data_IF_183811424263
#
_entry.id   IF_183811424263
#
_cell.length_a   1.000
_cell.length_b   1.000
_cell.length_c   1.000
_cell.angle_alpha   90.00
_cell.angle_beta   90.00
_cell.angle_gamma   90.00
#
_symmetry.space_group_name_H-M   'P 1'
#
loop_
_entity.id
_entity.type
_entity.pdbx_description
1 polymer ?
#
# COMPACT_ATOMS: atom_id res chain seq x y z
N UNK A 1 -30.74 63.97 21.39
CA UNK A 1 -30.00 64.65 20.99
C UNK A 1 -28.82 64.06 21.29
N UNK A 2 -27.57 63.86 20.03
CA UNK A 2 -26.77 63.70 19.19
C UNK A 2 -26.51 63.34 18.20
N UNK A 3 -25.71 64.03 17.28
CA UNK A 3 -26.14 64.08 15.71
C UNK A 3 -24.39 63.42 15.86
N UNK A 4 -24.42 61.94 14.43
CA UNK A 4 -23.35 61.89 14.37
C UNK A 4 -23.38 61.83 13.00
N UNK A 5 -22.00 62.80 12.10
CA UNK A 5 -21.99 62.77 11.26
C UNK A 5 -21.37 61.42 10.70
N UNK A 6 -21.72 60.98 9.55
CA UNK A 6 -21.49 60.05 8.58
C UNK A 6 -20.03 60.54 7.47
N UNK A 7 -18.73 60.42 7.73
CA UNK A 7 -17.98 60.92 6.67
C UNK A 7 -17.76 59.55 5.79
N UNK A 8 -18.23 59.86 4.34
CA UNK A 8 -17.80 58.90 3.36
C UNK A 8 -16.46 59.27 2.63
N UNK A 9 -15.33 58.44 2.81
CA UNK A 9 -14.21 58.05 2.42
C UNK A 9 -14.60 57.59 1.07
N UNK A 10 -14.01 58.06 0.03
CA UNK A 10 -14.17 57.63 -1.50
C UNK A 10 -13.27 57.73 -1.78
N UNK A 11 -12.41 55.78 -1.80
CA UNK A 11 -11.31 55.36 -2.85
C UNK A 11 -11.81 55.21 -3.79
N UNK A 12 -10.63 56.13 -4.97
CA UNK A 12 -10.64 55.91 -6.36
C UNK A 12 -10.00 54.20 -6.61
N UNK A 13 -10.76 53.72 -7.28
CA UNK A 13 -9.90 52.46 -7.87
C UNK A 13 -9.10 52.88 -9.44
N UNK A 14 -8.28 52.66 -8.98
CA UNK A 14 -7.11 52.87 -10.39
C UNK A 14 -6.82 51.26 -10.79
N UNK A 15 -8.12 50.91 -12.09
CA UNK A 15 -7.60 49.92 -12.40
C UNK A 15 -5.80 49.40 -13.26
N UNK A 16 -5.62 49.04 -12.67
CA UNK A 16 -3.94 48.61 -13.50
C UNK A 16 -4.59 47.41 -14.43
N UNK A 17 -4.49 47.84 -15.64
CA UNK A 17 -4.13 46.55 -16.54
C UNK A 17 -3.05 46.31 -17.03
N UNK A 18 -2.92 45.14 -15.61
CA UNK A 18 -1.94 44.17 -16.59
C UNK A 18 -1.73 43.33 -17.25
N UNK A 19 -1.44 43.33 -18.44
CA UNK A 19 -1.24 42.76 -19.95
C UNK A 19 -0.74 41.55 -19.41
N UNK A 20 -0.96 39.83 -19.38
CA UNK A 20 -0.58 38.82 -19.29
C UNK A 20 0.18 38.30 -20.45
N UNK A 21 1.54 38.63 -20.60
CA UNK A 21 2.26 37.63 -22.07
C UNK A 21 2.73 36.26 -20.82
N UNK A 22 1.84 35.76 -21.39
CA UNK A 22 2.32 34.44 -21.74
C UNK A 22 4.28 34.19 -22.34
N UNK A 23 5.08 34.38 -21.21
CA UNK A 23 6.10 33.85 -22.05
C UNK A 23 6.91 32.82 -21.54
N UNK A 24 6.72 32.05 -23.16
CA UNK A 24 7.34 30.97 -23.30
C UNK A 24 8.98 31.30 -22.74
N UNK A 25 9.09 31.07 -21.63
CA UNK A 25 10.61 30.84 -21.13
C UNK A 25 11.17 29.84 -21.29
N UNK A 26 11.58 28.58 -21.94
CA UNK A 26 12.79 27.51 -22.19
C UNK A 26 13.53 28.14 -21.70
N UNK A 27 14.61 28.05 -20.58
CA UNK A 27 15.49 28.19 -20.26
C UNK A 27 16.18 27.45 -20.78
N UNK A 28 17.23 28.20 -21.75
CA UNK A 28 18.56 27.48 -22.27
C UNK A 28 19.95 26.61 -21.79
N UNK A 29 19.71 26.80 -20.27
CA UNK A 29 21.06 25.85 -19.47
C UNK A 29 20.26 24.80 -18.83
N UNK A 30 19.32 24.47 -18.85
CA UNK A 30 18.91 23.64 -17.91
C UNK A 30 18.27 24.01 -16.42
N UNK A 31 18.53 24.78 -16.12
CA UNK A 31 18.62 25.51 -14.97
C UNK A 31 16.86 25.49 -14.33
N UNK A 32 16.81 24.88 -13.09
CA UNK A 32 14.73 24.78 -12.10
C UNK A 32 15.31 26.36 -11.94
N UNK A 33 14.14 26.30 -11.85
CA UNK A 33 13.45 27.91 -11.18
C UNK A 33 13.64 27.34 -9.75
N UNK A 34 13.22 28.94 -9.07
CA UNK A 34 13.20 29.16 -7.50
C UNK A 34 11.69 28.71 -7.25
N UNK A 35 11.98 27.93 -6.30
CA UNK A 35 10.07 27.65 -6.11
C UNK A 35 10.16 27.07 -4.25
N UNK A 36 8.96 26.72 -3.78
CA UNK A 36 8.39 25.51 -3.60
C UNK A 36 7.56 24.63 -3.72
N UNK A 37 7.98 23.10 -3.65
CA UNK A 37 6.92 22.14 -3.80
C UNK A 37 6.86 21.29 -2.91
N UNK A 38 5.24 21.45 -2.75
CA UNK A 38 4.82 20.12 -1.63
C UNK A 38 4.91 19.12 -1.78
N UNK A 39 5.34 18.19 -0.83
CA UNK A 39 5.23 16.83 -0.81
C UNK A 39 4.30 15.77 -0.19
N UNK A 40 4.09 14.94 -0.36
CA UNK A 40 3.12 14.32 0.34
C UNK A 40 3.53 12.89 0.68
N UNK A 41 3.00 12.13 2.11
CA UNK A 41 3.30 11.00 1.81
C UNK A 41 2.43 10.36 3.07
N UNK A 42 1.51 9.19 3.41
CA UNK A 42 1.68 8.31 4.64
C UNK A 42 2.37 7.88 5.12
N UNK A 43 2.49 6.85 6.58
CA UNK A 43 3.50 5.86 6.78
C UNK A 43 3.39 5.83 8.16
N UNK A 44 4.57 5.01 8.79
CA UNK A 44 5.04 4.97 9.81
C UNK A 44 5.75 6.48 10.25
N UNK A 45 6.20 6.23 11.77
CA UNK A 45 7.25 6.92 12.08
C UNK A 45 8.81 6.88 11.45
N UNK A 46 9.16 5.76 11.26
CA UNK A 46 10.31 5.51 10.55
C UNK A 46 10.36 5.99 9.23
N UNK A 47 9.10 5.89 8.83
CA UNK A 47 8.88 6.68 7.45
C UNK A 47 9.10 8.15 7.35
N UNK A 48 8.19 8.71 8.48
CA UNK A 48 8.45 9.81 8.77
C UNK A 48 9.56 10.88 8.55
N UNK A 49 11.04 10.46 9.55
CA UNK A 49 11.91 10.78 10.08
C UNK A 49 12.52 10.06 9.13
N UNK A 50 12.97 9.43 8.02
CA UNK A 50 13.63 9.12 6.86
C UNK A 50 13.30 9.90 5.44
N UNK A 51 11.95 10.41 5.68
CA UNK A 51 11.60 11.49 4.25
C UNK A 51 11.73 12.82 4.35
N UNK A 52 11.52 12.95 6.28
CA UNK A 52 11.85 14.50 6.63
C UNK A 52 13.60 14.72 6.63
N UNK A 53 14.68 13.41 6.46
CA UNK A 53 16.27 13.61 6.44
C UNK A 53 16.24 14.00 5.21
N UNK A 54 15.23 13.32 4.37
CA UNK A 54 15.39 13.31 2.67
C UNK A 54 15.63 14.36 2.77
N UNK A 55 14.56 15.13 2.57
CA UNK A 55 13.60 16.37 2.25
C UNK A 55 14.62 17.34 3.07
N UNK A 56 15.34 17.36 4.11
CA UNK A 56 16.60 18.24 4.32
C UNK A 56 17.87 18.15 3.63
N UNK A 57 18.61 17.51 2.95
CA UNK A 57 19.55 17.03 2.45
C UNK A 57 19.56 17.58 1.06
N UNK A 58 17.49 17.00 0.54
CA UNK A 58 17.20 18.07 -0.58
C UNK A 58 17.77 19.22 -1.08
N UNK A 59 16.90 20.18 0.52
CA UNK A 59 16.83 21.89 0.49
C UNK A 59 18.09 21.94 0.57
N UNK A 60 19.45 21.60 1.53
CA UNK A 60 20.79 22.02 1.55
C UNK A 60 21.68 21.78 0.24
N UNK A 61 21.19 21.15 -0.77
CA UNK A 61 21.72 20.86 -2.01
C UNK A 61 21.52 22.05 -2.90
N UNK A 62 19.82 22.15 -3.01
CA UNK A 62 19.30 22.93 -4.25
C UNK A 62 18.33 23.87 -3.21
N UNK A 63 19.09 24.80 -2.50
CA UNK A 63 18.53 25.80 -2.02
C UNK A 63 17.44 26.79 -2.57
N UNK A 64 17.48 26.91 -4.05
CA UNK A 64 15.96 27.32 -4.81
C UNK A 64 14.77 26.35 -5.08
N UNK A 65 15.23 25.20 -4.56
CA UNK A 65 13.69 24.53 -4.68
C UNK A 65 13.18 23.89 -3.55
N UNK A 66 12.64 24.92 -2.60
CA UNK A 66 12.65 24.19 -0.74
C UNK A 66 11.13 23.09 -0.75
N UNK A 67 11.52 21.94 -0.13
CA UNK A 67 10.24 21.32 0.26
C UNK A 67 9.35 21.40 0.96
N UNK A 68 8.36 21.33 1.06
CA UNK A 68 7.24 21.81 2.17
C UNK A 68 6.60 19.84 2.63
N UNK A 69 6.89 19.16 3.67
CA UNK A 69 6.50 18.11 4.09
C UNK A 69 4.73 18.27 4.37
N UNK A 70 4.33 17.44 3.69
CA UNK A 70 2.53 17.18 4.77
C UNK A 70 2.88 15.57 4.46
N UNK A 71 2.25 15.24 5.52
CA UNK A 71 2.46 13.70 6.08
C UNK A 71 1.17 13.32 7.39
N UNK A 72 1.07 11.76 7.30
CA UNK A 72 0.39 11.16 8.29
C UNK A 72 0.69 9.71 8.55
N UNK A 73 -0.47 9.31 9.29
CA UNK A 73 -1.01 7.98 9.10
C UNK A 73 -2.12 7.41 7.79
N UNK A 74 -1.86 6.53 7.77
CA UNK A 74 -3.20 5.73 6.57
C UNK A 74 -4.51 6.14 6.85
N UNK A 75 -5.06 5.99 7.88
CA UNK A 75 -6.62 6.66 8.30
C UNK A 75 -6.73 8.14 8.10
N UNK A 76 -7.97 7.90 7.06
CA UNK A 76 -8.59 9.19 6.77
C UNK A 76 -7.29 9.70 5.38
N UNK A 77 -6.42 8.92 5.01
CA UNK A 77 -5.39 9.72 4.61
C UNK A 77 -6.04 9.87 2.48
N UNK A 78 -6.69 8.66 1.95
CA UNK A 78 -7.65 8.57 1.02
C UNK A 78 -8.50 10.00 0.80
N UNK A 79 -9.65 9.68 1.93
CA UNK A 79 -10.04 11.30 1.73
C UNK A 79 -9.69 12.52 1.96
N UNK A 80 -8.69 12.75 2.41
CA UNK A 80 -7.91 14.12 2.56
C UNK A 80 -7.24 14.17 0.95
N UNK A 81 -6.26 13.21 0.31
CA UNK A 81 -6.01 13.22 -0.89
C UNK A 81 -7.19 13.04 -1.87
N UNK A 82 -8.19 12.73 -2.17
CA UNK A 82 -9.23 12.59 -2.96
C UNK A 82 -10.14 14.20 -2.37
N UNK A 83 -10.33 14.88 -1.60
CA UNK A 83 -10.27 16.07 -1.33
C UNK A 83 -9.42 17.52 -1.74
N UNK A 84 -8.31 16.56 -2.19
CA UNK A 84 -7.55 17.79 -2.45
C UNK A 84 -7.41 17.69 -4.02
N UNK A 85 -7.58 16.75 -4.66
CA UNK A 85 -7.71 16.53 -5.98
C UNK A 85 -8.63 17.14 -6.52
N UNK A 86 -9.38 17.13 -6.14
CA UNK A 86 -10.70 17.41 -6.08
C UNK A 86 -11.38 18.76 -6.43
N UNK A 87 -10.48 19.84 -5.03
CA UNK A 87 -10.36 20.86 -4.62
C UNK A 87 -9.45 21.52 -6.13
N UNK A 88 -8.70 21.11 -6.31
CA UNK A 88 -7.35 21.50 -7.34
C UNK A 88 -5.89 22.27 -6.39
N UNK A 89 -5.75 21.29 -4.85
CA UNK A 89 -5.26 22.34 -3.79
C UNK A 89 -4.41 20.93 -3.95
N UNK A 90 -3.98 19.75 -4.36
CA UNK A 90 -3.29 18.65 -4.32
C UNK A 90 -1.95 19.35 -4.26
N UNK A 91 -0.74 18.37 -3.39
CA UNK A 91 0.59 18.87 -3.55
C UNK A 91 1.11 18.77 -4.41
N UNK A 92 2.14 18.75 -5.11
CA UNK A 92 3.11 19.15 -6.19
C UNK A 92 3.29 17.49 -6.42
N UNK A 93 4.42 16.99 -5.77
CA UNK A 93 4.04 15.34 -5.45
C UNK A 93 3.88 14.90 -4.73
N UNK A 94 3.24 13.95 -5.43
CA UNK A 94 2.79 12.91 -3.91
C UNK A 94 2.92 11.16 -3.90
N UNK A 95 2.95 10.53 -2.72
CA UNK A 95 2.88 9.30 -3.02
C UNK A 95 1.62 8.81 -2.76
N UNK A 96 1.42 8.02 -3.78
CA UNK A 96 0.24 7.34 -3.99
C UNK A 96 0.00 5.66 -4.26
N UNK A 97 -1.25 5.24 -3.51
CA UNK A 97 -1.83 4.14 -3.37
C UNK A 97 -1.74 3.54 -4.73
N UNK A 98 -2.10 2.59 -5.47
CA UNK A 98 -2.17 1.75 -6.74
C UNK A 98 -3.22 1.94 -6.97
N UNK A 99 -4.64 1.43 -6.41
CA UNK A 99 -5.61 1.80 -6.81
C UNK A 99 -6.11 3.49 -7.03
N UNK A 100 -5.26 4.25 -6.35
CA UNK A 100 -5.71 5.51 -6.87
C UNK A 100 -5.46 5.95 -8.67
N UNK A 101 -4.70 5.25 -9.17
CA UNK A 101 -4.40 5.22 -11.09
C UNK A 101 -6.05 4.68 -11.34
N UNK A 102 -6.78 4.26 -10.80
CA UNK A 102 -8.00 3.68 -10.76
C UNK A 102 -9.07 5.07 -10.64
N UNK A 103 -9.11 4.78 -9.82
CA UNK A 103 -10.21 5.79 -8.66
C UNK A 103 -9.64 7.59 -9.13
N UNK A 104 -8.34 8.24 -9.14
CA UNK A 104 -8.50 8.82 -9.46
C UNK A 104 -8.02 9.67 -10.86
N UNK A 105 -7.61 8.65 -11.87
CA UNK A 105 -6.69 8.86 -13.26
C UNK A 105 -7.40 7.67 -14.31
N UNK A 106 -8.32 7.45 -14.25
CA UNK A 106 -9.01 6.25 -15.01
C UNK A 106 -8.96 6.28 -16.60
N UNK A 107 -8.94 7.39 -17.02
CA UNK A 107 -8.20 7.50 -18.27
C UNK A 107 -6.82 8.28 -18.60
N UNK A 108 -5.71 7.95 -17.81
CA UNK A 108 -4.74 8.85 -17.85
C UNK A 108 -4.20 10.39 -17.35
N UNK A 109 -5.61 10.64 -17.32
CA UNK A 109 -5.11 12.44 -17.28
C UNK A 109 -5.14 12.92 -15.93
N UNK A 110 -5.30 11.74 -15.02
CA UNK A 110 -5.52 12.17 -13.20
C UNK A 110 -4.46 13.06 -12.94
N UNK A 111 -3.36 12.55 -13.12
CA UNK A 111 -1.88 13.07 -12.64
C UNK A 111 -0.60 13.71 -14.35
N UNK A 112 -0.09 14.00 -13.50
CA UNK A 112 1.07 14.45 -14.52
C UNK A 112 1.82 13.13 -15.69
N UNK A 113 1.50 13.85 -16.52
CA UNK A 113 2.32 12.67 -17.71
C UNK A 113 4.05 12.50 -17.78
N UNK A 114 4.50 11.75 -16.53
CA UNK A 114 5.69 11.56 -16.53
C UNK A 114 6.42 11.58 -17.58
N UNK A 115 6.03 11.34 -18.98
CA UNK A 115 6.90 10.56 -19.94
C UNK A 115 7.42 11.82 -20.89
N UNK A 116 6.80 13.06 -20.33
CA UNK A 116 6.72 14.53 -20.87
C UNK A 116 8.45 15.02 -19.90
N UNK A 117 8.35 14.44 -18.78
CA UNK A 117 9.80 15.12 -17.90
C UNK A 117 11.11 13.94 -17.98
N UNK A 118 10.91 13.19 -18.77
CA UNK A 118 12.42 12.49 -18.93
C UNK A 118 13.99 13.25 -19.06
N UNK A 119 13.79 14.66 -18.69
CA UNK A 119 14.89 15.14 -19.04
C UNK A 119 15.10 15.95 -17.34
N UNK A 120 14.23 15.36 -16.35
CA UNK A 120 14.54 15.71 -15.16
C UNK A 120 14.55 14.09 -14.56
N UNK A 121 14.12 13.60 -14.83
CA UNK A 121 13.22 12.32 -14.31
C UNK A 121 13.90 11.00 -14.97
N UNK A 122 14.72 10.27 -14.57
CA UNK A 122 15.78 9.16 -15.13
C UNK A 122 14.91 7.85 -15.34
N UNK A 123 14.03 7.33 -16.59
CA UNK A 123 13.21 6.21 -15.92
C UNK A 123 13.78 5.10 -16.71
N UNK A 124 15.11 5.11 -17.01
CA UNK A 124 16.15 4.17 -17.43
C UNK A 124 16.28 3.52 -16.21
N UNK A 125 16.35 3.28 -14.79
CA UNK A 125 16.76 3.10 -13.94
C UNK A 125 15.50 1.55 -13.59
N UNK A 126 14.51 1.80 -14.18
CA UNK A 126 13.50 0.95 -13.73
C UNK A 126 13.13 0.07 -15.13
N UNK A 127 12.93 -1.64 -14.66
CA UNK A 127 12.69 -2.21 -15.89
C UNK A 127 11.11 -2.18 -15.96
N UNK A 128 11.05 -2.18 -17.54
CA UNK A 128 9.79 -2.19 -17.96
C UNK A 128 8.14 -2.34 -17.96
N UNK A 129 8.33 -3.43 -17.32
CA UNK A 129 7.28 -3.83 -16.13
C UNK A 129 7.06 -3.27 -14.71
N UNK A 130 7.94 -3.26 -14.60
CA UNK A 130 7.44 -1.87 -13.19
C UNK A 130 7.24 -0.65 -13.22
N UNK A 131 7.09 -0.17 -14.62
CA UNK A 131 7.10 1.11 -14.85
C UNK A 131 5.66 1.59 -15.40
N UNK A 132 5.20 -0.09 -16.09
CA UNK A 132 3.78 -0.26 -16.48
C UNK A 132 2.74 -0.83 -15.44
N UNK A 133 3.01 -0.89 -14.05
CA UNK A 133 2.07 -0.34 -12.70
C UNK A 133 1.73 1.25 -12.91
N UNK A 134 2.46 1.77 -13.20
CA UNK A 134 2.13 3.70 -13.42
C UNK A 134 1.22 3.68 -14.50
N UNK A 135 1.28 3.19 -15.87
CA UNK A 135 0.74 3.13 -16.97
C UNK A 135 -0.82 3.00 -16.79
N UNK A 136 -1.62 4.70 -17.15
CA UNK A 136 -3.45 4.46 -17.41
C UNK A 136 -3.15 4.87 -19.03
N UNK A 137 -3.91 4.05 -19.85
CA UNK A 137 -4.03 4.30 -21.72
C UNK A 137 -2.52 4.48 -22.43
N UNK A 138 -1.45 3.98 -21.94
CA UNK A 138 -0.27 4.18 -22.00
C UNK A 138 0.06 5.70 -22.00
N UNK A 139 0.05 6.27 -20.71
CA UNK A 139 0.52 7.21 -20.03
C UNK A 139 1.04 7.28 -18.89
N UNK A 140 1.99 7.33 -18.31
CA UNK A 140 2.72 7.39 -17.30
C UNK A 140 2.61 8.66 -16.20
N UNK A 141 1.59 8.06 -15.37
CA UNK A 141 1.15 8.53 -14.43
C UNK A 141 1.34 8.68 -13.20
N UNK A 142 2.60 7.44 -12.68
CA UNK A 142 3.00 7.54 -11.69
C UNK A 142 4.35 6.79 -11.93
N UNK A 143 5.50 6.64 -10.82
CA UNK A 143 6.94 5.60 -11.00
C UNK A 143 6.45 4.58 -9.73
N UNK A 144 6.82 3.39 -9.52
CA UNK A 144 6.64 2.29 -8.69
C UNK A 144 7.50 2.79 -7.62
N UNK A 145 7.50 2.97 -6.63
CA UNK A 145 8.90 3.16 -5.70
C UNK A 145 9.33 2.11 -5.23
N UNK A 146 8.47 0.84 -5.07
CA UNK A 146 9.09 -0.64 -4.58
C UNK A 146 7.68 -1.41 -5.29
N UNK A 147 7.89 -3.07 -5.61
CA UNK A 147 6.82 -3.73 -5.64
C UNK A 147 6.77 -4.45 -4.19
N UNK A 148 5.99 -5.29 -3.89
CA UNK A 148 6.21 -5.82 -2.79
C UNK A 148 4.97 -6.99 -2.45
N UNK A 149 5.26 -8.02 -2.01
CA UNK A 149 3.80 -8.91 -1.76
C UNK A 149 3.78 -9.09 0.07
N UNK A 150 2.77 -10.04 0.44
CA UNK A 150 2.77 -10.73 1.65
C UNK A 150 3.33 -11.55 2.08
N UNK A 151 4.19 -11.77 3.13
CA UNK A 151 4.51 -13.28 3.96
C UNK A 151 3.80 -13.52 5.15
N UNK A 152 4.48 -14.36 5.44
CA UNK A 152 4.30 -14.89 6.68
C UNK A 152 5.05 -14.98 7.93
N UNK A 153 4.99 -14.08 8.92
CA UNK A 153 5.97 -13.60 10.50
C UNK A 153 5.21 -14.54 11.48
N UNK A 154 6.39 -14.66 12.49
CA UNK A 154 6.04 -15.66 13.11
C UNK A 154 6.99 -14.89 14.52
N UNK A 155 6.10 -15.10 15.77
CA UNK A 155 6.43 -15.21 16.88
C UNK A 155 7.28 -16.30 17.55
N UNK A 156 8.78 -16.00 16.95
CA UNK A 156 9.72 -17.29 17.44
C UNK A 156 9.79 -18.13 19.14
N UNK A 157 9.57 -16.80 20.15
CA UNK A 157 9.34 -17.23 20.97
C UNK A 157 8.03 -17.63 21.30
N UNK A 158 7.27 -17.85 21.20
CA UNK A 158 5.65 -18.60 21.04
C UNK A 158 5.67 -19.87 20.60
N UNK A 159 6.83 -19.70 19.39
CA UNK A 159 6.73 -20.95 18.47
C UNK A 159 7.24 -21.98 19.11
N UNK A 160 8.74 -21.71 19.80
CA UNK A 160 9.67 -22.54 20.65
C UNK A 160 8.92 -23.06 21.83
N UNK A 161 8.46 -22.33 22.45
CA UNK A 161 7.48 -23.00 23.78
C UNK A 161 6.52 -23.62 23.59
N UNK A 162 6.10 -24.22 21.87
CA UNK A 162 5.06 -25.15 21.87
C UNK A 162 5.68 -26.12 21.27
N UNK A 163 7.09 -26.05 21.18
CA UNK A 163 8.09 -27.21 20.36
C UNK A 163 7.42 -27.27 19.00
N UNK A 164 6.71 -26.45 18.45
CA UNK A 164 6.05 -26.09 16.99
C UNK A 164 7.20 -25.39 16.08
N UNK A 165 7.38 -26.49 14.77
CA UNK A 165 8.01 -25.54 13.56
C UNK A 165 6.88 -24.63 13.05
N UNK A 166 7.54 -23.40 12.14
CA UNK A 166 6.65 -22.56 11.76
C UNK A 166 5.95 -23.47 10.03
N UNK A 167 4.66 -23.28 9.48
CA UNK A 167 4.28 -23.95 8.55
C UNK A 167 4.43 -23.65 7.43
N UNK A 168 4.37 -24.46 6.79
CA UNK A 168 4.91 -24.34 4.78
C UNK A 168 3.68 -25.24 3.97
N UNK A 169 2.65 -25.55 4.97
CA UNK A 169 1.44 -26.04 3.61
C UNK A 169 -0.02 -25.58 5.23
N UNK A 170 -0.84 -25.35 4.05
CA UNK A 170 -2.44 -25.42 5.22
C UNK A 170 -2.22 -26.52 5.96
N UNK A 171 -2.08 -27.76 5.77
CA UNK A 171 -2.82 -28.28 6.78
C UNK A 171 -1.83 -28.24 7.87
N UNK A 172 -0.48 -28.44 7.61
CA UNK A 172 0.41 -27.94 9.08
C UNK A 172 0.02 -26.53 9.70
N UNK A 173 -0.72 -25.14 9.12
CA UNK A 173 -1.66 -24.30 9.78
C UNK A 173 -2.70 -24.75 10.30
N UNK A 174 -3.75 -25.55 10.20
CA UNK A 174 -4.85 -25.89 10.61
C UNK A 174 -4.32 -26.89 11.96
N UNK A 175 -3.25 -27.42 12.05
CA UNK A 175 -2.71 -28.67 12.75
C UNK A 175 -2.46 -27.60 13.42
N UNK A 176 -1.58 -26.61 13.38
CA UNK A 176 -1.19 -25.64 15.00
C UNK A 176 -2.37 -25.32 15.20
N UNK A 177 -3.57 -24.94 15.54
CA UNK A 177 -4.49 -24.54 15.65
C UNK A 177 -4.74 -25.70 16.87
N UNK A 178 -4.69 -26.75 17.18
CA UNK A 178 -5.08 -27.72 17.76
C UNK A 178 -4.07 -28.11 18.91
N UNK A 179 -3.13 -27.66 18.58
CA UNK A 179 -1.69 -27.63 19.42
C UNK A 179 -1.69 -26.29 20.23
N UNK A 180 -2.04 -24.82 19.93
CA UNK A 180 -2.42 -23.84 20.69
C UNK A 180 -3.43 -23.78 21.32
N UNK A 181 -4.52 -24.17 20.76
CA UNK A 181 -5.62 -23.94 21.45
C UNK A 181 -5.49 -24.49 23.45
N UNK A 182 -4.88 -25.42 23.53
CA UNK A 182 -4.53 -25.81 24.84
C UNK A 182 -4.08 -24.54 25.70
N UNK A 183 -3.58 -23.68 25.40
CA UNK A 183 -3.08 -22.15 25.75
C UNK A 183 -3.84 -21.03 25.78
N UNK A 184 -4.95 -21.17 24.98
CA UNK A 184 -5.89 -20.01 24.36
C UNK A 184 -5.14 -19.09 23.18
N UNK A 185 -4.02 -19.63 22.64
CA UNK A 185 -2.95 -18.94 21.85
C UNK A 185 -3.69 -19.65 20.68
N UNK A 186 -3.47 -17.97 19.06
CA UNK A 186 -3.37 -18.27 17.82
C UNK A 186 -2.40 -18.26 17.14
N UNK A 187 -2.32 -19.36 16.30
CA UNK A 187 -1.08 -19.63 15.40
C UNK A 187 -0.52 -18.24 14.45
N UNK A 188 -1.63 -17.86 13.94
CA UNK A 188 -1.76 -16.27 13.05
C UNK A 188 -2.94 -15.92 13.57
N UNK A 189 -3.19 -14.66 13.28
CA UNK A 189 -4.20 -13.74 12.99
C UNK A 189 -4.57 -12.78 11.70
N UNK A 190 -5.79 -12.13 11.72
CA UNK A 190 -6.05 -11.92 10.09
C UNK A 190 -6.72 -11.03 10.21
N UNK A 191 -6.96 -9.61 9.71
CA UNK A 191 -7.16 -8.42 10.17
C UNK A 191 -8.49 -7.97 8.54
N UNK A 192 -9.56 -8.41 8.97
CA UNK A 192 -10.92 -7.95 7.80
C UNK A 192 -11.05 -6.58 7.58
N UNK A 193 -10.17 -5.38 8.33
CA UNK A 193 -10.93 -3.80 8.15
C UNK A 193 -9.41 -3.31 7.38
N UNK A 194 -8.59 -3.04 7.83
CA UNK A 194 -8.05 -1.60 7.49
C UNK A 194 -7.03 -2.66 6.49
N UNK A 195 -6.41 -4.04 7.08
CA UNK A 195 -5.40 -4.89 5.91
C UNK A 195 -6.05 -5.49 4.57
N UNK A 196 -7.22 -6.50 4.85
CA UNK A 196 -7.87 -7.09 4.39
C UNK A 196 -6.72 -8.26 4.06
N UNK A 197 -6.34 -8.96 5.21
CA UNK A 197 -5.67 -10.07 5.16
C UNK A 197 -6.58 -11.51 5.33
N UNK A 198 -7.30 -11.30 5.82
CA UNK A 198 -8.20 -12.78 5.47
C UNK A 198 -8.92 -12.60 4.05
N UNK A 199 -9.15 -11.58 3.54
CA UNK A 199 -9.82 -12.20 2.15
C UNK A 199 -8.55 -12.47 1.19
N UNK A 200 -7.28 -11.37 1.42
CA UNK A 200 -6.02 -11.44 0.90
C UNK A 200 -5.93 -13.76 0.69
N UNK A 201 -5.37 -14.33 2.10
CA UNK A 201 -5.15 -15.29 1.87
C UNK A 201 -6.26 -16.65 1.64
N UNK A 202 -7.56 -16.14 1.83
CA UNK A 202 -8.40 -16.69 0.98
C UNK A 202 -8.13 -16.99 -0.54
N UNK A 203 -7.94 -15.27 -0.96
CA UNK A 203 -7.86 -15.74 -2.35
C UNK A 203 -6.48 -16.65 -2.96
N UNK A 204 -5.40 -16.44 -2.18
CA UNK A 204 -4.03 -17.14 -1.99
C UNK A 204 -4.39 -18.82 -2.05
N UNK A 205 -4.98 -19.17 -1.28
CA UNK A 205 -5.51 -20.43 -1.27
C UNK A 205 -6.25 -21.25 -2.00
N UNK A 206 -7.82 -20.44 -2.61
CA UNK A 206 -8.47 -20.47 -4.16
C UNK A 206 -7.51 -20.86 -5.34
N UNK A 207 -6.57 -19.90 -5.23
CA UNK A 207 -5.54 -19.90 -6.42
C UNK A 207 -4.77 -20.98 -6.34
N UNK A 208 -4.50 -21.53 -5.69
CA UNK A 208 -3.68 -22.59 -5.83
C UNK A 208 -4.74 -24.29 -5.73
N UNK A 209 -5.96 -23.91 -5.60
CA UNK A 209 -6.75 -25.19 -5.86
C UNK A 209 -7.23 -25.19 -6.53
N UNK A 210 -7.12 -23.53 -7.73
CA UNK A 210 -7.98 -23.82 -9.06
C UNK A 210 -7.05 -23.32 -10.21
N UNK A 211 -6.44 -23.17 -10.01
CA UNK A 211 -5.41 -22.40 -11.10
C UNK A 211 -6.07 -20.92 -11.34
N UNK A 212 -7.05 -20.34 -11.21
CA UNK A 212 -7.82 -19.57 -11.03
C UNK A 212 -7.28 -18.11 -10.43
N UNK A 213 -6.82 -16.81 -11.36
CA UNK A 213 -6.92 -15.45 -10.53
C UNK A 213 -8.15 -14.92 -10.02
N UNK A 214 -8.16 -13.91 -8.97
CA UNK A 214 -9.56 -13.88 -8.66
C UNK A 214 -10.10 -12.38 -9.68
N UNK A 215 -8.86 -11.68 -9.66
CA UNK A 215 -9.13 -10.49 -10.83
C UNK A 215 -8.40 -10.54 -11.69
N UNK A 216 -8.60 -9.91 -13.33
CA UNK A 216 -7.66 -9.69 -13.82
C UNK A 216 -7.80 -8.53 -13.92
N UNK A 217 -5.85 -7.98 -14.58
CA UNK A 217 -5.84 -6.54 -14.87
C UNK A 217 -7.16 -5.74 -15.30
N UNK A 218 -7.64 -5.96 -16.02
CA UNK A 218 -8.76 -5.26 -16.84
C UNK A 218 -10.11 -5.36 -15.75
N UNK A 219 -10.27 -5.75 -14.24
CA UNK A 219 -11.46 -5.92 -13.81
C UNK A 219 -12.04 -6.89 -13.85
N UNK A 220 -11.82 -8.22 -14.80
CA UNK A 220 -12.77 -9.06 -14.89
C UNK A 220 -12.57 -10.27 -13.62
N UNK A 221 -13.71 -10.48 -13.14
CA UNK A 221 -13.50 -11.31 -11.97
C UNK A 221 -13.45 -12.84 -12.83
N UNK A 222 -12.39 -13.29 -12.49
CA UNK A 222 -12.05 -14.82 -12.64
C UNK A 222 -12.52 -15.89 -11.75
N UNK A 223 -13.22 -15.47 -10.45
CA UNK A 223 -13.66 -16.05 -9.48
C UNK A 223 -14.85 -16.67 -10.14
N UNK A 224 -15.91 -18.14 -9.72
CA UNK A 224 -16.82 -18.14 -9.81
C UNK A 224 -17.68 -18.30 -8.35
N UNK A 225 -19.31 -18.23 -8.18
CA UNK A 225 -19.67 -18.11 -7.13
C UNK A 225 -19.03 -19.42 -6.22
N UNK A 226 -18.81 -20.76 -6.59
CA UNK A 226 -18.44 -21.45 -5.98
C UNK A 226 -16.92 -21.58 -5.55
N UNK A 227 -16.37 -20.49 -6.40
CA UNK A 227 -14.45 -20.50 -5.81
C UNK A 227 -14.49 -19.54 -4.00
N UNK A 228 -15.96 -18.36 -4.68
CA UNK A 228 -16.25 -17.55 -3.29
C UNK A 228 -16.42 -18.28 -2.24
N UNK A 229 -17.20 -19.13 -2.48
CA UNK A 229 -17.81 -20.29 -1.58
C UNK A 229 -16.47 -20.48 -1.16
N UNK A 230 -15.24 -21.69 -1.43
CA UNK A 230 -13.87 -22.39 -1.08
C UNK A 230 -13.39 -21.23 -0.48
N UNK A 231 -13.59 -19.71 -0.48
CA UNK A 231 -13.06 -19.03 -0.09
C UNK A 231 -13.25 -18.68 1.31
N UNK A 232 -14.60 -18.66 1.52
CA UNK A 232 -15.75 -18.69 2.65
C UNK A 232 -15.28 -20.08 3.86
N UNK A 233 -15.13 -20.50 3.06
CA UNK A 233 -15.17 -22.21 3.24
C UNK A 233 -13.96 -22.10 4.53
N UNK A 234 -12.61 -22.09 4.05
CA UNK A 234 -11.43 -21.76 4.42
C UNK A 234 -11.27 -20.80 5.01
N UNK A 235 -11.50 -19.53 5.11
CA UNK A 235 -11.89 -18.71 6.18
C UNK A 235 -12.43 -19.41 7.58
N UNK A 236 -13.39 -19.54 7.60
CA UNK A 236 -14.47 -20.66 8.64
C UNK A 236 -13.74 -21.07 9.31
N UNK A 237 -12.91 -22.59 8.67
CA UNK A 237 -12.02 -23.38 8.93
C UNK A 237 -11.38 -22.93 9.64
N UNK A 238 -10.32 -22.18 9.27
CA UNK A 238 -9.26 -20.99 9.98
C UNK A 238 -9.71 -21.14 11.49
N UNK A 239 -11.11 -20.50 11.35
CA UNK A 239 -11.49 -20.20 12.73
C UNK A 239 -12.05 -21.52 13.59
N UNK A 240 -12.48 -22.53 12.68
CA UNK A 240 -13.05 -23.40 13.69
C UNK A 240 -12.33 -24.15 13.98
N UNK A 241 -11.02 -24.17 13.41
CA UNK A 241 -9.80 -25.25 13.87
C UNK A 241 -8.52 -24.03 14.89
N UNK A 242 -9.36 -23.11 15.40
CA UNK A 242 -8.25 -22.53 16.38
C UNK A 242 -7.02 -21.42 15.67
N UNK A 243 -7.42 -21.58 14.44
CA UNK A 243 -5.73 -20.83 13.78
C UNK A 243 -5.72 -19.36 14.07
N UNK A 244 -7.20 -19.09 13.62
CA UNK A 244 -7.18 -17.08 13.84
C UNK A 244 -8.53 -17.19 14.60
N UNK A 245 -8.48 -15.73 15.85
CA UNK A 245 -9.75 -15.34 16.18
C UNK A 245 -11.05 -15.39 15.20
N UNK A 246 -11.92 -15.45 16.06
CA UNK A 246 -13.13 -15.13 15.60
C UNK A 246 -13.56 -13.22 15.42
N UNK A 247 -14.49 -12.72 13.99
CA UNK A 247 -14.43 -11.23 14.23
C UNK A 247 -14.85 -10.48 15.30
N UNK A 248 -15.55 -11.40 16.06
CA UNK A 248 -16.17 -11.15 17.65
C UNK A 248 -14.92 -10.75 18.38
N UNK A 249 -14.13 -11.72 18.53
CA UNK A 249 -12.80 -11.79 19.67
C UNK A 249 -12.15 -10.51 19.35
N UNK A 250 -11.74 -10.21 18.16
CA UNK A 250 -10.84 -9.23 17.94
C UNK A 250 -11.70 -7.99 17.51
N UNK A 251 -13.46 -7.78 17.81
CA UNK A 251 -13.64 -6.67 18.28
C UNK A 251 -13.86 -6.55 19.40
N UNK A 252 -13.76 -7.14 20.43
CA UNK A 252 -13.63 -6.93 21.93
C UNK A 252 -12.74 -6.75 22.61
N UNK A 253 -11.66 -7.67 21.90
CA UNK A 253 -9.75 -7.63 22.39
C UNK A 253 -9.60 -6.41 21.89
N UNK A 254 -8.98 -5.94 20.79
CA UNK A 254 -8.49 -5.56 20.12
C UNK A 254 -9.36 -3.39 19.56
N UNK A 255 -10.89 -3.70 19.51
CA UNK A 255 -11.47 -2.62 19.59
C UNK A 255 -11.23 -1.95 18.05
N UNK A 256 -10.49 -0.73 18.30
CA UNK A 256 -10.02 -0.24 17.05
C UNK A 256 -8.34 -0.14 16.31
N UNK A 257 -7.97 -0.91 17.75
CA UNK A 257 -6.41 -0.93 17.61
C UNK A 257 -5.82 -2.01 16.17
N UNK A 258 -4.76 -1.29 15.34
CA UNK A 258 -3.87 -2.40 14.48
C UNK A 258 -3.59 -3.65 15.57
N UNK A 259 -3.46 -4.30 14.68
CA UNK A 259 -3.15 -5.90 15.17
C UNK A 259 -1.56 -5.60 15.60
N UNK A 260 -0.58 -5.19 15.72
CA UNK A 260 1.04 -4.86 15.72
C UNK A 260 0.60 -3.86 16.93
N UNK A 261 -0.37 -3.12 17.13
CA UNK A 261 -0.70 -2.70 18.86
C UNK A 261 -1.07 -3.28 19.83
N UNK A 262 -2.15 -4.21 19.11
CA UNK A 262 -2.62 -5.19 20.46
C UNK A 262 -2.33 -6.44 20.84
N UNK A 263 -2.51 -5.58 22.62
CA UNK A 263 -1.81 -6.60 23.57
C UNK A 263 -2.00 -8.26 23.47
N UNK A 264 -2.85 -8.72 22.76
CA UNK A 264 -2.60 -10.00 22.19
C UNK A 264 -1.85 -10.28 21.18
N UNK A 265 -1.07 -9.68 19.97
CA UNK A 265 0.09 -9.64 19.17
C UNK A 265 1.56 -9.41 20.82
N UNK A 266 1.24 -8.28 21.07
CA UNK A 266 2.63 -8.04 21.68
C UNK A 266 3.06 -9.03 23.03
N UNK A 267 2.07 -9.87 23.45
CA UNK A 267 1.97 -10.72 24.55
C UNK A 267 1.96 -12.29 23.73
N UNK A 268 2.12 -12.24 22.82
CA UNK A 268 2.16 -13.28 21.93
C UNK A 268 0.97 -14.14 22.25
N UNK A 269 0.19 -14.05 22.56
CA UNK A 269 -1.35 -14.94 22.05
C UNK A 269 -1.62 -14.96 20.84
N UNK A 270 -1.08 -13.67 19.66
CA UNK A 270 -1.07 -13.86 18.67
C UNK A 270 0.40 -14.28 18.54
N UNK A 271 0.24 -15.63 17.50
CA UNK A 271 1.79 -16.09 17.39
C UNK A 271 2.36 -15.62 15.95
N UNK A 272 1.98 -14.38 15.16
CA UNK A 272 1.77 -14.90 13.61
C UNK A 272 1.11 -14.05 12.98
N UNK A 273 1.65 -13.30 11.64
CA UNK A 273 0.45 -12.06 10.98
C UNK A 273 1.58 -12.87 9.95
N UNK A 274 0.06 -12.17 8.72
CA UNK A 274 0.35 -12.23 7.16
C UNK A 274 0.42 -10.45 7.02
N UNK A 275 1.59 -10.10 6.47
CA UNK A 275 1.89 -8.91 6.49
C UNK A 275 2.59 -8.77 5.04
N UNK A 276 2.64 -6.95 4.53
CA UNK A 276 3.05 -6.82 3.61
C UNK A 276 4.76 -6.60 3.86
N UNK A 277 5.81 -7.70 3.17
CA UNK A 277 6.99 -7.29 3.21
C UNK A 277 7.77 -5.65 3.43
N UNK A 278 7.09 -4.88 2.23
CA UNK A 278 7.56 -2.94 2.68
C UNK A 278 6.69 -2.41 4.06
N UNK A 279 6.22 -3.11 4.79
CA UNK A 279 5.12 -2.78 6.05
C UNK A 279 5.62 -3.66 7.22
N UNK A 280 6.27 -4.35 7.38
CA UNK A 280 6.32 -5.49 8.31
C UNK A 280 7.48 -5.44 9.43
N UNK A 281 8.04 -3.53 9.37
CA UNK A 281 9.08 -3.06 10.54
C UNK A 281 8.15 -2.61 11.60
N UNK A 282 6.61 -2.51 11.26
CA UNK A 282 6.14 -1.88 12.58
C UNK A 282 5.58 -3.24 13.78
N UNK A 283 5.69 -4.31 13.15
CA UNK A 283 5.24 -5.67 14.14
C UNK A 283 6.84 -5.92 14.47
N UNK A 284 7.92 -5.71 13.81
CA UNK A 284 9.25 -5.82 14.50
C UNK A 284 9.60 -4.79 15.31
N UNK A 285 8.99 -3.77 15.10
CA UNK A 285 9.03 -2.98 16.28
C UNK A 285 8.25 -3.02 17.50
N UNK A 286 7.06 -3.78 17.19
CA UNK A 286 6.34 -4.36 18.49
C UNK A 286 6.81 -5.05 19.54
N UNK A 287 7.98 -5.42 18.93
CA UNK A 287 8.30 -7.08 19.86
C UNK A 287 9.81 -6.70 20.16
N UNK A 288 10.58 -7.43 20.90
CA UNK A 288 11.42 -7.29 21.34
C UNK A 288 12.58 -7.75 20.17
N UNK A 289 13.75 -7.30 19.84
CA UNK A 289 14.88 -7.36 18.39
C UNK A 289 14.85 -8.66 18.24
N UNK A 290 14.59 -9.70 17.17
CA UNK A 290 14.98 -10.95 16.62
C UNK A 290 13.98 -11.81 17.06
N UNK A 291 12.51 -11.71 18.18
CA UNK A 291 11.41 -12.46 18.08
C UNK A 291 10.82 -12.53 16.60
N UNK A 292 10.37 -11.65 15.96
CA UNK A 292 9.66 -11.81 14.69
C UNK A 292 10.48 -12.82 13.75
N UNK A 293 10.17 -13.67 13.54
CA UNK A 293 11.04 -14.31 11.92
C UNK A 293 10.06 -14.39 10.78
N UNK A 294 10.64 -14.71 9.43
CA UNK A 294 9.79 -15.12 8.67
C UNK A 294 9.69 -16.69 8.45
N UNK A 295 8.43 -16.62 7.88
CA UNK A 295 7.81 -18.01 7.61
C UNK A 295 7.90 -18.21 6.05
N UNK A 296 7.90 -19.73 5.24
CA UNK A 296 7.67 -20.13 4.34
C UNK A 296 6.07 -19.61 3.57
N UNK A 297 6.10 -19.29 2.38
CA UNK A 297 5.28 -18.91 1.81
C UNK A 297 4.32 -20.69 1.48
N UNK A 298 3.04 -20.43 2.33
CA UNK A 298 1.99 -21.90 2.07
C UNK A 298 1.50 -22.35 1.29
N UNK A 299 1.65 -23.13 1.20
CA UNK A 299 1.44 -24.25 -0.09
C UNK A 299 0.48 -25.04 0.30
N UNK A 300 -0.42 -25.56 -1.00
CA UNK A 300 -0.92 -27.21 -0.93
C UNK A 300 -0.68 -28.36 -0.33
N UNK A 301 -1.15 -29.27 -0.42
CA UNK A 301 -0.39 -30.78 -0.04
C UNK A 301 0.52 -31.08 -1.43
N UNK A 302 0.32 -30.78 -2.58
CA UNK A 302 1.04 -30.64 -3.87
C UNK A 302 3.09 -29.93 -3.59
N UNK A 303 3.12 -29.05 -2.57
CA UNK A 303 3.95 -28.51 -3.09
C UNK A 303 3.87 -26.76 -3.58
N UNK A 304 2.95 -27.18 -4.58
CA UNK A 304 2.23 -25.91 -5.07
C UNK A 304 2.20 -24.81 -4.24
N UNK A 305 2.36 -23.29 -4.04
CA UNK A 305 3.06 -22.23 -3.28
C UNK A 305 2.41 -21.21 -4.76
N UNK A 306 2.21 -20.93 -6.02
CA UNK A 306 1.68 -20.35 -6.50
C UNK A 306 0.74 -19.48 -5.95
N UNK A 307 0.31 -18.56 -6.98
CA UNK A 307 -0.69 -17.90 -6.53
C UNK A 307 -0.79 -16.60 -5.24
N UNK A 308 0.21 -16.99 -4.38
CA UNK A 308 0.84 -15.54 -3.84
C UNK A 308 1.07 -14.18 -4.90
N UNK A 309 0.56 -13.20 -3.83
CA UNK A 309 0.16 -11.96 -4.65
C UNK A 309 0.70 -10.60 -4.59
N UNK A 310 1.57 -9.88 -5.46
CA UNK A 310 2.81 -8.89 -5.11
C UNK A 310 1.42 -7.51 -5.59
N UNK A 311 1.97 -6.50 -5.48
CA UNK A 311 1.98 -5.25 -6.41
C UNK A 311 2.80 -4.59 -5.93
N UNK A 312 2.64 -3.12 -6.37
CA UNK A 312 3.03 -1.68 -5.93
C UNK A 312 2.79 -1.58 -4.58
N UNK A 313 4.31 -1.26 -3.75
CA UNK A 313 4.19 -0.79 -2.14
C UNK A 313 3.20 0.67 -2.41
N UNK A 314 3.99 1.16 -2.82
CA UNK A 314 3.55 2.33 -3.22
C UNK A 314 4.30 3.49 -4.42
N UNK A 315 3.72 4.03 -4.61
CA UNK A 315 4.21 5.43 -6.22
C UNK A 315 4.23 6.28 -5.64
N UNK A 316 5.04 7.31 -6.80
CA UNK A 316 5.63 8.63 -6.92
C UNK A 316 4.47 9.26 -8.00
N UNK A 317 3.49 10.38 -7.90
CA UNK A 317 2.75 11.02 -8.91
C UNK A 317 3.35 12.49 -8.69
N UNK A 318 2.80 13.47 -9.81
CA UNK A 318 3.08 14.67 -10.28
C UNK A 318 1.24 15.09 -10.03
N UNK A 319 1.47 16.21 -9.33
CA UNK A 319 -0.23 16.80 -9.65
C UNK A 319 -0.27 17.13 -11.16
N UNK A 320 -1.38 17.02 -11.92
CA UNK A 320 -1.11 17.46 -13.45
C UNK A 320 -1.57 19.19 -13.31
N UNK A 321 -1.93 19.71 -12.35
CA UNK A 321 -2.02 21.23 -11.43
C UNK A 321 -0.97 21.74 -11.17
N UNK A 322 0.07 21.19 -11.16
CA UNK A 322 1.31 21.88 -10.88
C UNK A 322 1.98 23.09 -11.43
N UNK A 323 2.17 24.00 -11.39
CA UNK A 323 3.00 24.83 -11.79
C UNK A 323 4.75 24.82 -11.82
N UNK A 324 4.69 24.01 -11.34
CA UNK A 324 6.88 23.33 -11.37
C UNK A 324 6.99 22.23 -11.32
N UNK A 325 6.63 21.37 -13.11
CA UNK A 325 6.63 19.97 -13.09
C UNK A 325 7.82 19.38 -13.02
N UNK A 326 8.96 20.40 -14.04
CA UNK A 326 10.16 19.85 -14.08
C UNK A 326 10.80 19.73 -12.49
N UNK A 327 11.03 20.93 -12.04
CA UNK A 327 11.30 20.59 -10.16
C UNK A 327 10.96 19.73 -9.34
N UNK A 328 9.01 19.63 -9.67
CA UNK A 328 8.77 18.03 -9.17
C UNK A 328 9.40 16.77 -9.94
N UNK A 329 9.58 16.82 -10.83
CA UNK A 329 10.33 15.75 -11.69
C UNK A 329 11.85 15.44 -11.30
N UNK A 330 12.70 16.74 -10.50
CA UNK A 330 14.19 16.59 -10.33
C UNK A 330 14.07 16.16 -8.44
N UNK A 331 12.91 16.46 -8.30
CA UNK A 331 12.54 15.95 -6.59
C UNK A 331 12.29 14.43 -6.38
N UNK A 332 11.33 14.53 -7.29
CA UNK A 332 10.83 12.91 -7.86
C UNK A 332 12.34 11.90 -8.17
N UNK A 333 12.96 12.41 -9.45
CA UNK A 333 14.18 11.61 -9.19
C UNK A 333 14.78 11.83 -7.95
N UNK A 334 15.23 12.59 -7.61
CA UNK A 334 16.38 12.50 -6.29
C UNK A 334 15.52 11.70 -5.14
N UNK A 335 14.33 11.56 -5.13
CA UNK A 335 14.05 10.42 -4.26
C UNK A 335 13.73 8.83 -4.44
N UNK A 336 14.04 8.93 -6.24
CA UNK A 336 14.13 7.43 -6.63
C UNK A 336 15.71 7.31 -7.00
N UNK A 337 16.44 7.84 -7.12
CA UNK A 337 17.21 7.60 -7.76
C UNK A 337 19.12 8.04 -7.47
N UNK A 338 18.66 9.04 -6.20
CA UNK A 338 19.78 9.29 -5.67
C UNK A 338 20.41 8.38 -4.29
N UNK A 339 21.89 8.34 -4.80
CA UNK A 339 22.60 7.42 -3.69
C UNK A 339 22.49 7.33 -2.16
N UNK A 340 22.21 8.88 -1.65
CA UNK A 340 22.55 9.30 -0.68
C UNK A 340 21.06 9.44 0.26
N UNK A 341 20.18 10.14 -0.75
CA UNK A 341 18.98 9.76 -0.37
C UNK A 341 18.38 8.34 -0.69
N UNK A 342 18.37 7.07 -1.00
CA UNK A 342 18.66 5.90 -1.03
C UNK A 342 18.95 5.48 0.59
N UNK A 343 20.59 5.88 0.77
CA UNK A 343 20.84 5.30 1.69
C UNK A 343 20.33 6.10 3.31
N UNK A 344 19.03 7.21 3.14
CA UNK A 344 18.58 7.30 4.27
C UNK A 344 17.24 7.01 3.83
N UNK A 345 16.62 6.86 2.95
CA UNK A 345 15.05 6.00 2.95
C UNK A 345 15.09 4.68 3.39
N UNK A 346 16.23 4.23 3.09
CA UNK A 346 16.71 2.38 3.21
C UNK A 346 15.38 1.96 2.82
N UNK A 347 14.76 0.73 3.65
CA UNK A 347 13.42 0.09 3.34
C UNK A 347 12.64 0.34 3.78
N UNK A 348 12.39 1.54 4.05
CA UNK A 348 10.99 2.13 4.60
C UNK A 348 9.80 2.50 4.04
N UNK A 349 10.04 2.25 2.65
CA UNK A 349 9.02 1.69 1.55
C UNK A 349 8.94 0.13 0.82
N UNK A 350 9.70 -0.61 1.66
CA UNK A 350 10.08 -1.87 1.09
C UNK A 350 11.39 -1.54 0.11
N UNK A 351 11.84 -2.83 -0.81
CA UNK A 351 13.24 -2.92 -1.62
C UNK A 351 12.51 -1.83 -2.82
N UNK A 352 13.55 -0.82 -3.30
CA UNK A 352 13.40 0.10 -3.84
C UNK A 352 13.64 -0.59 -5.54
N UNK A 353 12.53 -0.17 -6.30
CA UNK A 353 12.04 -0.85 -7.70
C UNK A 353 13.21 0.02 -8.57
N UNK A 354 14.02 0.80 -8.19
CA UNK A 354 15.40 1.88 -9.08
C UNK A 354 16.57 0.71 -9.11
N UNK A 355 16.98 0.56 -9.83
CA UNK A 355 18.45 -0.23 -9.66
C UNK A 355 19.77 0.44 -9.37
N UNK A 356 19.40 1.98 -9.30
CA UNK A 356 20.37 2.77 -8.35
C UNK A 356 20.42 2.72 -6.84
N UNK A 357 19.26 2.86 -6.41
CA UNK A 357 18.96 2.75 -5.17
C UNK A 357 19.05 1.33 -4.08
N UNK A 358 18.41 0.46 -5.25
CA UNK A 358 18.52 -0.91 -4.76
C UNK A 358 20.25 -1.39 -4.70
N UNK A 359 20.99 -1.22 -6.11
CA UNK A 359 22.44 -1.64 -5.72
C UNK A 359 23.23 -0.58 -4.76
N UNK A 360 22.66 0.20 -4.37
CA UNK A 360 23.29 1.18 -3.23
C UNK A 360 22.91 0.59 -1.77
N UNK A 361 21.75 0.41 -1.59
CA UNK A 361 21.47 -0.46 -0.22
C UNK A 361 22.00 -2.02 -0.14
N UNK A 362 22.69 -2.48 -1.49
CA UNK A 362 22.96 -3.79 -1.27
C UNK A 362 24.33 -3.59 -0.85
N UNK A 363 25.04 -2.76 -1.39
CA UNK A 363 26.61 -1.99 -1.56
C UNK A 363 27.07 -1.72 -0.02
N UNK A 364 25.90 -1.08 0.43
CA UNK A 364 25.87 -0.37 1.99
C UNK A 364 25.52 -1.59 2.94
N UNK A 365 25.31 -3.07 2.75
CA UNK A 365 24.70 -3.50 3.43
C UNK A 365 23.20 -3.92 4.46
N UNK A 366 22.35 -2.49 3.65
CA UNK A 366 21.03 -2.19 4.18
C UNK A 366 20.18 -2.92 3.51
N UNK A 367 20.12 -4.00 2.61
CA UNK A 367 19.57 -4.84 2.49
C UNK A 367 19.51 -6.28 3.33
N UNK A 368 18.99 -5.81 4.43
CA UNK A 368 18.82 -7.17 5.48
C UNK A 368 17.96 -6.93 6.19
N UNK A 369 17.07 -7.89 6.57
CA UNK A 369 16.16 -8.36 7.56
C UNK A 369 14.98 -8.41 6.76
N UNK A 370 13.72 -8.76 7.59
CA UNK A 370 12.17 -9.55 7.10
C UNK A 370 11.71 -9.12 6.16
N UNK A 371 12.04 -8.00 5.76
CA UNK A 371 11.61 -7.12 4.32
C UNK A 371 12.20 -8.04 3.37
N UNK A 372 13.51 -7.68 3.18
CA UNK A 372 14.41 -8.58 2.36
C UNK A 372 14.08 -10.25 2.05
N UNK A 373 14.10 -10.51 3.18
CA UNK A 373 13.75 -12.37 3.38
C UNK A 373 12.11 -12.67 2.75
N UNK A 374 11.31 -11.73 3.16
CA UNK A 374 9.69 -11.70 1.90
C UNK A 374 9.78 -11.79 0.84
N UNK A 375 11.18 -10.61 0.07
CA UNK A 375 10.91 -10.62 -1.28
C UNK A 375 12.02 -11.63 -1.74
N UNK A 376 12.79 -11.70 -1.31
CA UNK A 376 13.72 -13.09 -1.48
C UNK A 376 12.70 -15.16 -1.62
N UNK A 377 11.85 -14.83 -0.87
CA UNK A 377 10.47 -15.76 -0.77
C UNK A 377 10.15 -15.87 -2.16
N UNK A 378 9.38 -14.67 -2.19
CA UNK A 378 8.28 -14.17 -3.57
C UNK A 378 8.89 -14.19 -4.47
N UNK A 379 10.15 -13.78 -4.54
CA UNK A 379 10.94 -13.64 -6.47
C UNK A 379 11.20 -15.36 -6.48
N UNK A 380 11.21 -16.34 -5.74
CA UNK A 380 11.48 -18.09 -6.02
C UNK A 380 9.95 -18.64 -5.87
N UNK A 381 9.00 -18.12 -6.31
CA UNK A 381 7.60 -18.96 -6.29
C UNK A 381 7.31 -18.00 -7.82
N UNK A 382 6.18 -18.11 -8.33
CA UNK A 382 4.76 -18.06 -9.21
C UNK A 382 3.63 -16.87 -8.57
N UNK A 383 4.54 -15.70 -8.59
CA UNK A 383 3.35 -14.54 -8.06
C UNK A 383 2.26 -14.35 -9.09
N UNK A 384 1.51 -13.63 -8.47
CA UNK A 384 -0.19 -12.95 -9.46
C UNK A 384 0.33 -11.14 -8.92
N UNK A 385 -0.05 -10.60 -10.29
CA UNK A 385 -0.04 -9.14 -9.82
C UNK A 385 -1.32 -8.42 -9.48
N UNK A 386 -1.74 -8.01 -8.59
CA UNK A 386 -2.66 -7.69 -7.85
C UNK A 386 -3.34 -6.61 -8.67
N UNK A 387 -4.74 -7.25 -9.17
CA UNK A 387 -5.65 -6.12 -9.67
C UNK A 387 -5.72 -4.80 -8.89
N UNK A 388 -5.68 -3.43 -9.47
CA UNK A 388 -5.82 -2.46 -8.85
C UNK A 388 -7.08 -2.55 -8.53
N UNK A 389 -7.83 -2.77 -8.96
CA UNK A 389 -9.30 -3.16 -8.85
C UNK A 389 -9.63 -3.69 -7.27
N UNK A 390 -8.96 -4.88 -7.52
CA UNK A 390 -9.13 -5.41 -5.89
C UNK A 390 -9.24 -4.94 -4.59
N UNK A 391 -8.34 -3.76 -4.48
CA UNK A 391 -8.03 -2.81 -3.38
C UNK A 391 -9.08 -1.76 -3.32
N UNK A 392 -9.99 -1.42 -4.38
CA UNK A 392 -11.17 -0.05 -4.27
C UNK A 392 -11.81 -0.26 -3.22
N UNK A 393 -12.07 0.68 -2.21
CA UNK A 393 -12.56 0.56 -1.13
C UNK A 393 -13.97 -0.26 -1.35
N UNK A 394 -14.71 -0.35 -2.20
CA UNK A 394 -15.94 -0.57 -2.37
C UNK A 394 -15.91 -2.52 -2.55
N UNK A 395 -15.00 -2.46 -3.21
CA UNK A 395 -14.63 -4.35 -3.15
C UNK A 395 -13.98 -4.48 -2.15
N UNK A 396 -13.46 -4.17 -1.16
CA UNK A 396 -12.76 -4.49 0.69
C UNK A 396 -14.35 -4.72 1.11
N UNK A 397 -15.12 -3.48 1.24
CA UNK A 397 -16.58 -3.85 1.73
C UNK A 397 -17.39 -4.92 1.55
N UNK A 398 -17.42 -5.67 0.41
CA UNK A 398 -17.84 -6.68 -0.41
C UNK A 398 -17.38 -7.90 0.50
N UNK A 399 -15.72 -7.77 0.45
CA UNK A 399 -14.98 -8.96 1.55
C UNK A 399 -15.47 -9.26 2.53
N UNK A 400 -15.29 -7.95 2.80
CA UNK A 400 -15.33 -7.52 4.86
C UNK A 400 -17.24 -8.16 5.07
N UNK A 401 -17.85 -7.56 4.43
CA UNK A 401 -19.27 -8.05 4.68
C UNK A 401 -19.67 -9.22 4.77
N UNK A 402 -18.90 -10.22 3.81
CA UNK A 402 -19.16 -11.42 3.54
C UNK A 402 -18.48 -12.67 4.85
N UNK A 403 -17.31 -12.16 5.04
CA UNK A 403 -16.48 -12.38 6.04
C UNK A 403 -17.45 -12.66 7.43
N UNK A 404 -17.87 -11.17 7.88
CA UNK A 404 -18.38 -11.03 9.19
C UNK A 404 -19.50 -11.85 9.19
N UNK A 405 -20.24 -11.73 7.85
CA UNK A 405 -21.64 -12.99 8.07
C UNK A 405 -21.12 -13.86 8.62
N UNK A 406 -20.28 -14.43 7.59
CA UNK A 406 -20.23 -16.34 8.20
C UNK A 406 -19.25 -16.29 9.69
N UNK A 407 -18.79 -15.75 9.99
CA UNK A 407 -17.62 -15.30 11.16
C UNK A 407 -18.87 -15.21 12.58
N UNK A 408 -20.10 -14.18 12.30
CA UNK A 408 -20.86 -14.09 13.23
C UNK A 408 -22.54 -14.66 13.08
N UNK A 409 -22.15 -16.07 12.13
CA UNK A 409 -23.46 -17.02 11.71
C UNK A 409 -24.60 -16.39 11.13
N UNK A 410 -24.31 -15.55 10.70
CA UNK A 410 -25.71 -14.85 9.96
C UNK A 410 -25.97 -14.93 8.72
N UNK A 411 -24.60 -15.91 7.79
CA UNK A 411 -25.41 -16.31 6.71
C UNK A 411 -24.36 -17.73 6.59
N UNK A 412 -25.05 -18.68 6.19
CA UNK A 412 -23.65 -19.63 5.46
C UNK A 412 -22.88 -19.27 4.25
N UNK A 413 -21.77 -19.75 4.51
CA UNK A 413 -21.09 -19.75 3.19
C UNK A 413 -21.50 -19.70 1.82
N UNK A 414 -22.24 -20.08 1.84
CA UNK A 414 -22.90 -20.38 0.29
C UNK A 414 -23.83 -19.12 0.21
N UNK A 415 -24.56 -18.88 1.45
CA UNK A 415 -25.46 -17.57 1.12
C UNK A 415 -24.97 -16.67 0.62
N UNK A 416 -23.58 -16.28 1.89
CA UNK A 416 -22.30 -14.98 1.59
C UNK A 416 -21.95 -15.05 0.64
N UNK A 417 -21.22 -15.84 -0.01
CA UNK A 417 -20.79 -16.17 -1.52
C UNK A 417 -21.66 -15.75 -2.36
N UNK A 418 -22.74 -16.07 -2.45
CA UNK A 418 -24.04 -15.60 -3.30
C UNK A 418 -24.17 -14.45 -3.67
N UNK A 419 -24.43 -13.40 -2.32
CA UNK A 419 -24.49 -12.29 -2.39
C UNK A 419 -23.13 -11.51 -2.44
N UNK A 420 -21.82 -11.99 -2.33
CA UNK A 420 -20.72 -11.10 -2.42
C UNK A 420 -20.50 -11.23 -4.53
N UNK A 421 -20.46 -12.57 -4.98
CA UNK A 421 -20.52 -12.57 -6.22
C UNK A 421 -21.44 -11.95 -6.68
N UNK A 422 -22.73 -11.73 -6.64
CA UNK A 422 -23.81 -10.84 -6.94
C UNK A 422 -23.00 -9.51 -7.24
N UNK A 423 -22.42 -8.78 -5.85
CA UNK A 423 -22.65 -7.64 -5.64
C UNK A 423 -20.93 -6.80 -6.43
N UNK A 424 -20.15 -8.03 -6.36
CA UNK A 424 -18.79 -7.64 -6.87
C UNK A 424 -18.79 -7.68 -8.35
N UNK A 425 -19.70 -8.37 -9.08
CA UNK A 425 -19.98 -8.37 -10.47
C UNK A 425 -20.64 -7.28 -10.92
N UNK A 426 -22.00 -6.83 -10.37
CA UNK A 426 -22.50 -5.55 -10.78
C UNK A 426 -21.66 -4.39 -10.51
N UNK A 427 -20.86 -4.06 -9.47
CA UNK A 427 -20.00 -3.32 -9.44
C UNK A 427 -19.22 -3.10 -10.56
N UNK A 428 -17.92 -4.00 -10.45
CA UNK A 428 -17.42 -4.30 -11.82
C UNK A 428 -17.88 -3.81 -13.01
N UNK A 429 -18.94 -4.83 -13.55
CA UNK A 429 -19.64 -4.09 -14.60
C UNK A 429 -19.91 -2.65 -14.73
N UNK A 430 -20.34 -2.05 -13.41
CA UNK A 430 -20.68 -0.74 -13.58
C UNK A 430 -19.46 0.55 -14.19
N UNK A 431 -18.24 -0.06 -13.14
CA UNK A 431 -16.92 0.52 -12.77
C UNK A 431 -16.32 0.68 -14.25
N UNK A 432 -16.57 -0.47 -15.13
CA UNK A 432 -15.45 -0.78 -16.49
C UNK A 432 -16.22 -0.16 -17.34
N UNK A 433 -17.11 0.49 -17.80
CA UNK A 433 -18.04 1.25 -18.62
C UNK A 433 -17.71 2.73 -18.67
#
# INVERSE_FOLDING_TARGET
MKKYILAVMLCGITALSACGGKSDITAPDGKLDSCTIRFSWWGGDDRHQATNEAIKLWNEIHPEIQIIAEYGGWDGWTEKVSSQLSGGTAPDVMQINYDWLISFSPDGKGFYNLNQLESQLDLSQFDKDVLSFGEVDGILNAVTVSVSGRGMFYNSETYRRFNAEYPATWNELLALGEKFSQEDIYPIDLDIQSGGTAWYLAVVYVQQQTGRDFLSMDGELGFTEDDIRLALDFYKELENNHVIRTVDMRTDEDGSAALYQSPEFIDGRVAGVLEWGSSVGKYEMALPEGVLETGAMLSDDSGNNSGWLIKPSVMYAISKDTEYPDESAAFMNFLLNDEKCAEILGTTRGIPSSHIAEKTLESSGKLVGLAQECDELLENIDTVTISPYMELPKMKDFYNTAIEKVSYGKADTATAAHEMYISVTEYLEKIRR
#
